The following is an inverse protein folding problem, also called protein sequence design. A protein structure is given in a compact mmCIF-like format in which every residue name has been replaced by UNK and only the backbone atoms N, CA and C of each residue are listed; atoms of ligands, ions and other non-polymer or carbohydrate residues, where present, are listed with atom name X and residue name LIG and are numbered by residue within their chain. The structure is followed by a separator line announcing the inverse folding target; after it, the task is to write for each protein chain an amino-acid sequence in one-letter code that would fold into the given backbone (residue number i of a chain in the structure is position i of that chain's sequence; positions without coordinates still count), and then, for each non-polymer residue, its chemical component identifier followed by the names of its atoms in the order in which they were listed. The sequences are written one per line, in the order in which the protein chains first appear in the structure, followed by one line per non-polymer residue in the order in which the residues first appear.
data_IF_298184430970
#
_entry.id   IF_298184430970
#
_cell.length_a   1.000
_cell.length_b   1.000
_cell.length_c   1.000
_cell.angle_alpha   90.00
_cell.angle_beta   90.00
_cell.angle_gamma   90.00
#
_symmetry.space_group_name_H-M   'P 1'
#
loop_
_entity.id
_entity.type
_entity.pdbx_description
1 polymer ?
#
# COMPACT_ATOMS: atom_id res chain seq x y z
N UNK A 1 -21.59 23.81 24.85
CA UNK A 1 -20.64 25.08 24.66
C UNK A 1 -20.53 25.63 23.76
N UNK A 2 -21.68 27.37 23.76
CA UNK A 2 -21.57 27.77 22.91
C UNK A 2 -20.07 28.83 22.77
N UNK A 3 -19.13 28.72 21.92
CA UNK A 3 -17.95 29.39 21.64
C UNK A 3 -17.66 30.37 20.98
N UNK A 4 -18.57 31.24 20.93
CA UNK A 4 -18.83 32.27 19.92
C UNK A 4 -17.20 33.06 19.30
N UNK A 5 -16.89 32.23 17.96
CA UNK A 5 -16.02 32.38 17.53
C UNK A 5 -14.92 31.35 17.38
N UNK A 6 -14.94 30.02 17.79
CA UNK A 6 -14.65 28.96 17.11
C UNK A 6 -15.09 28.40 16.06
N UNK A 7 -13.89 27.69 15.05
CA UNK A 7 -14.54 27.09 13.86
C UNK A 7 -13.59 25.71 13.78
N UNK A 8 -13.65 24.96 13.31
CA UNK A 8 -13.46 23.65 13.15
C UNK A 8 -13.29 23.20 11.74
N UNK A 9 -12.44 22.50 11.22
CA UNK A 9 -12.07 21.13 9.92
C UNK A 9 -12.73 19.62 9.82
N UNK A 10 -13.66 19.67 9.26
CA UNK A 10 -14.22 18.42 9.54
C UNK A 10 -15.08 18.00 8.45
N UNK A 11 -15.63 16.62 8.52
CA UNK A 11 -16.45 16.00 7.71
C UNK A 11 -17.96 16.70 7.73
N UNK A 12 -18.71 17.00 6.64
CA UNK A 12 -19.95 17.13 6.72
C UNK A 12 -21.41 16.42 7.81
N UNK A 13 -20.31 14.84 8.00
CA UNK A 13 -20.84 13.80 9.00
C UNK A 13 -20.33 14.52 10.31
N UNK A 14 -19.23 15.10 10.21
CA UNK A 14 -19.40 15.43 11.79
C UNK A 14 -19.77 16.40 12.33
N UNK A 15 -20.45 17.67 11.32
CA UNK A 15 -21.17 18.66 11.89
C UNK A 15 -22.66 17.84 11.97
N UNK A 16 -23.00 16.83 11.24
CA UNK A 16 -24.46 16.45 11.73
C UNK A 16 -24.10 15.55 12.88
N UNK A 17 -22.96 14.60 13.46
CA UNK A 17 -22.93 14.23 14.55
C UNK A 17 -23.28 14.93 15.69
N UNK A 18 -22.19 16.21 15.46
CA UNK A 18 -22.12 17.16 16.88
C UNK A 18 -22.69 18.29 17.04
N UNK A 19 -23.51 18.25 16.35
CA UNK A 19 -25.21 19.56 15.75
C UNK A 19 -23.89 20.75 15.65
N UNK A 20 -22.84 20.43 14.78
CA UNK A 20 -22.43 21.54 14.41
C UNK A 20 -22.60 22.50 12.72
N UNK A 21 -22.92 23.41 12.94
CA UNK A 21 -23.24 24.67 11.45
C UNK A 21 -22.07 24.60 10.76
N UNK A 22 -22.45 24.63 9.35
CA UNK A 22 -21.70 24.51 8.19
C UNK A 22 -21.00 25.53 7.86
N UNK A 23 -20.17 26.08 8.03
CA UNK A 23 -19.99 27.47 7.76
C UNK A 23 -19.33 27.78 6.56
N UNK A 24 -18.67 27.06 5.92
CA UNK A 24 -18.21 26.82 4.02
C UNK A 24 -17.61 25.03 3.83
N UNK A 25 -18.19 24.67 2.57
CA UNK A 25 -17.62 23.63 1.92
C UNK A 25 -16.65 23.66 0.69
N UNK A 26 -16.07 22.92 0.82
CA UNK A 26 -15.12 22.39 -0.19
C UNK A 26 -13.97 23.62 -0.07
N UNK A 27 -13.65 23.22 0.76
CA UNK A 27 -12.61 24.77 1.51
C UNK A 27 -10.74 23.56 1.42
N UNK A 28 -10.40 22.54 0.82
CA UNK A 28 -9.33 21.59 0.44
C UNK A 28 -8.96 22.40 -0.62
N UNK A 29 -7.40 22.24 -0.23
CA UNK A 29 -6.84 23.16 -1.46
C UNK A 29 -7.00 22.35 -2.61
N UNK A 30 -6.98 20.86 -2.56
CA UNK A 30 -6.59 19.83 -4.21
C UNK A 30 -7.94 19.17 -3.86
N UNK A 31 -8.74 19.35 -4.94
CA UNK A 31 -10.04 18.47 -5.17
C UNK A 31 -9.36 16.67 -5.34
N UNK A 32 -8.26 16.59 -5.98
CA UNK A 32 -7.58 15.29 -5.79
C UNK A 32 -7.12 14.31 -4.34
N UNK A 33 -7.55 14.92 -3.67
CA UNK A 33 -7.15 14.30 -2.28
C UNK A 33 -7.64 12.97 -1.81
N UNK A 34 -7.45 12.14 -2.17
CA UNK A 34 -7.22 10.57 -2.03
C UNK A 34 -7.23 10.22 -1.01
N UNK A 35 -8.24 9.39 -0.14
CA UNK A 35 -7.58 8.70 0.89
C UNK A 35 -8.09 7.15 0.65
N UNK A 36 -6.95 5.80 0.85
CA UNK A 36 -7.10 4.76 0.72
C UNK A 36 -7.18 4.03 1.62
N UNK A 37 -8.06 3.61 1.78
CA UNK A 37 -8.86 2.23 2.76
C UNK A 37 -8.43 0.94 2.12
N UNK A 38 -7.35 0.23 3.43
CA UNK A 38 -7.39 -1.36 3.04
C UNK A 38 -8.36 -1.97 4.12
N UNK A 39 -8.96 -2.76 3.72
CA UNK A 39 -9.82 -3.80 4.18
C UNK A 39 -8.62 -5.37 4.69
N UNK A 40 -8.28 -5.52 5.96
CA UNK A 40 -7.10 -6.72 6.33
C UNK A 40 -8.51 -7.26 6.75
N UNK A 41 -8.19 -9.24 6.12
CA UNK A 41 -8.88 -10.41 6.37
C UNK A 41 -7.71 -10.96 6.75
N UNK A 42 -8.34 -12.53 7.67
CA UNK A 42 -7.42 -13.57 7.58
C UNK A 42 -7.79 -14.52 6.54
N UNK A 43 -8.64 -14.25 5.72
CA UNK A 43 -8.58 -15.47 4.46
C UNK A 43 -7.93 -14.75 3.36
N UNK A 44 -7.25 -15.61 2.46
CA UNK A 44 -7.28 -15.32 0.90
C UNK A 44 -8.31 -15.33 0.43
N UNK A 45 -8.37 -13.86 -0.65
CA UNK A 45 -9.30 -13.93 -1.52
C UNK A 45 -9.54 -14.81 -2.63
N UNK A 46 -10.14 -15.33 -3.59
CA UNK A 46 -10.46 -16.16 -4.25
C UNK A 46 -10.21 -15.07 -5.77
N UNK A 47 -9.54 -15.50 -6.91
CA UNK A 47 -8.82 -15.32 -8.02
C UNK A 47 -10.15 -14.20 -8.61
N UNK A 48 -10.02 -12.78 -9.25
CA UNK A 48 -11.03 -12.03 -9.67
C UNK A 48 -10.34 -11.06 -10.47
N UNK A 49 -10.83 -10.26 -11.13
CA UNK A 49 -10.25 -9.61 -12.39
C UNK A 49 -9.84 -8.12 -11.75
N UNK A 50 -8.63 -8.02 -11.93
CA UNK A 50 -8.06 -6.58 -11.33
C UNK A 50 -7.40 -7.17 -10.16
N UNK A 51 -7.21 -8.27 -9.76
CA UNK A 51 -5.79 -8.44 -8.77
C UNK A 51 -5.06 -8.00 -8.42
N UNK A 52 -4.44 -7.24 -7.41
CA UNK A 52 -3.33 -6.86 -7.13
C UNK A 52 -2.62 -7.78 -5.81
N UNK A 53 -0.92 -7.85 -5.77
CA UNK A 53 -0.52 -8.56 -5.22
C UNK A 53 -0.07 -7.82 -3.86
N UNK A 54 0.52 -7.95 -2.91
CA UNK A 54 1.29 -6.86 -1.67
C UNK A 54 1.94 -7.99 -0.87
N UNK A 55 3.07 -7.10 -0.99
CA UNK A 55 4.57 -8.04 -0.70
C UNK A 55 5.47 -7.14 0.52
N UNK A 56 5.78 -7.77 1.12
CA UNK A 56 6.93 -7.06 2.25
C UNK A 56 7.99 -7.91 2.50
N UNK A 57 9.70 -7.39 1.94
CA UNK A 57 10.42 -7.84 2.23
C UNK A 57 11.78 -7.00 2.60
N UNK A 58 13.30 -7.64 2.92
CA UNK A 58 14.24 -6.77 3.39
C UNK A 58 15.53 -7.48 2.60
N UNK A 59 16.14 -6.25 2.37
CA UNK A 59 17.16 -6.60 1.26
C UNK A 59 18.65 -6.10 2.08
N UNK A 60 19.71 -6.97 1.42
CA UNK A 60 21.18 -6.67 2.00
C UNK A 60 21.66 -5.41 1.42
N UNK A 61 22.13 -4.52 2.60
CA UNK A 61 22.55 -2.55 2.19
C UNK A 61 23.62 -2.96 0.86
N UNK A 62 23.09 -3.10 0.12
CA UNK A 62 24.49 -2.90 -0.86
C UNK A 62 24.09 -2.34 -2.30
N UNK A 63 24.61 -1.81 -3.06
CA UNK A 63 24.14 -1.45 -4.54
C UNK A 63 24.22 -2.51 -5.34
N UNK A 64 22.78 -2.11 -5.88
CA UNK A 64 21.79 -2.76 -6.84
C UNK A 64 21.06 -3.76 -6.39
N UNK A 65 20.78 -3.76 -4.89
CA UNK A 65 20.06 -5.12 -4.58
C UNK A 65 18.62 -4.47 -4.35
N UNK A 66 18.19 -3.55 -4.55
CA UNK A 66 16.53 -3.46 -4.85
C UNK A 66 16.77 -3.29 -6.29
N UNK A 67 17.17 -3.12 -7.31
CA UNK A 67 17.40 -3.50 -9.04
C UNK A 67 17.27 -5.00 -9.20
N UNK A 68 17.92 -5.94 -8.15
CA UNK A 68 18.24 -7.11 -8.51
C UNK A 68 16.87 -7.81 -7.99
N UNK A 69 16.17 -7.27 -6.90
CA UNK A 69 14.98 -7.75 -6.62
C UNK A 69 13.43 -7.43 -6.89
N UNK A 70 13.96 -6.28 -8.27
CA UNK A 70 12.70 -5.68 -9.07
C UNK A 70 13.45 -6.71 -10.52
N UNK A 71 13.66 -7.56 -10.50
CA UNK A 71 13.80 -7.36 -12.45
C UNK A 71 13.19 -8.95 -12.65
N UNK A 72 13.22 -9.69 -11.66
CA UNK A 72 12.01 -11.04 -11.94
C UNK A 72 10.49 -10.41 -12.36
N UNK A 73 9.83 -9.41 -11.95
CA UNK A 73 8.92 -8.74 -12.19
C UNK A 73 8.89 -7.97 -13.51
N UNK A 74 9.72 -7.36 -14.24
CA UNK A 74 9.86 -6.69 -15.11
C UNK A 74 10.14 -7.77 -15.71
N UNK A 75 10.95 -8.71 -15.95
CA UNK A 75 11.47 -9.90 -17.37
C UNK A 75 9.68 -10.41 -17.09
N UNK A 76 8.95 -10.35 -16.04
CA UNK A 76 7.47 -10.96 -16.50
C UNK A 76 6.38 -10.09 -16.83
N UNK A 77 6.55 -8.84 -16.87
CA UNK A 77 6.08 -7.86 -17.30
C UNK A 77 4.72 -7.36 -16.54
N UNK A 78 5.21 -7.54 -14.99
CA UNK A 78 4.90 -7.48 -13.89
C UNK A 78 4.54 -5.90 -13.34
N UNK A 79 3.21 -5.10 -13.87
CA UNK A 79 3.29 -4.20 -13.16
C UNK A 79 3.37 -3.30 -11.62
N UNK A 80 4.31 -2.97 -11.24
CA UNK A 80 4.89 -2.22 -9.80
C UNK A 80 3.63 -1.15 -10.16
N UNK A 81 2.88 -1.02 -8.76
CA UNK A 81 1.90 0.43 -8.83
C UNK A 81 2.17 1.08 -7.45
N UNK A 82 2.88 0.45 -6.57
CA UNK A 82 3.80 0.83 -5.45
C UNK A 82 4.93 0.31 -4.73
N UNK A 83 5.78 0.94 -4.40
CA UNK A 83 6.86 0.67 -3.56
C UNK A 83 7.30 1.68 -2.36
N UNK A 84 7.34 1.08 -1.07
CA UNK A 84 7.71 2.24 0.10
C UNK A 84 9.12 1.52 0.48
N UNK A 85 9.69 2.29 1.15
CA UNK A 85 10.38 1.89 2.16
C UNK A 85 10.62 2.35 3.40
N UNK A 86 10.59 1.64 4.59
CA UNK A 86 10.90 1.83 5.69
C UNK A 86 12.18 1.65 6.16
N UNK A 87 12.78 2.86 7.22
CA UNK A 87 13.80 2.08 8.53
C UNK A 87 13.22 0.89 9.14
N UNK A 88 14.11 0.28 9.48
CA UNK A 88 13.93 -0.89 10.62
C UNK A 88 14.49 -0.30 11.79
N UNK A 89 13.61 -0.17 12.78
CA UNK A 89 13.85 0.18 14.14
C UNK A 89 14.83 -1.06 14.74
N UNK A 90 15.92 -0.20 15.25
CA UNK A 90 17.08 -0.96 16.19
C UNK A 90 18.00 -1.51 15.38
N UNK A 91 17.45 -1.40 13.42
CA UNK A 91 18.76 -1.89 12.97
C UNK A 91 19.26 -0.93 11.82
N UNK A 92 20.47 -0.52 12.18
CA UNK A 92 20.88 0.67 11.22
C UNK A 92 20.81 0.57 9.95
N UNK A 93 20.55 0.93 8.69
CA UNK A 93 20.91 0.86 7.33
C UNK A 93 20.32 -0.46 6.78
N UNK A 94 19.27 -0.80 7.72
CA UNK A 94 18.54 -2.02 7.04
C UNK A 94 17.05 -1.59 6.96
N UNK A 95 16.74 -2.01 5.76
CA UNK A 95 15.00 -1.12 4.96
C UNK A 95 14.25 -2.32 4.65
N UNK A 96 13.05 -2.48 5.14
CA UNK A 96 11.76 -3.21 5.09
C UNK A 96 11.10 -2.17 3.64
N UNK A 97 10.88 -3.12 2.77
CA UNK A 97 10.21 -2.77 1.27
C UNK A 97 8.72 -3.18 1.40
N UNK A 98 7.84 -2.21 1.21
CA UNK A 98 6.46 -2.25 1.13
C UNK A 98 6.26 -2.52 -0.53
N UNK A 99 6.03 -3.49 -1.26
CA UNK A 99 6.03 -3.35 -2.43
C UNK A 99 4.32 -4.27 -3.17
N UNK A 100 3.76 -3.60 -3.74
CA UNK A 100 2.32 -3.91 -4.81
C UNK A 100 2.74 -3.78 -6.53
N UNK A 101 2.22 -5.02 -6.59
CA UNK A 101 2.06 -4.95 -8.24
C UNK A 101 0.64 -5.70 -8.60
N UNK A 102 0.38 -5.54 -9.68
CA UNK A 102 -0.84 -6.53 -10.74
C UNK A 102 -0.22 -7.95 -10.97
N UNK A 103 -1.46 -8.58 -10.58
CA UNK A 103 -1.37 -10.12 -10.61
C UNK A 103 -2.15 -10.74 -9.28
N UNK A 104 -2.49 -11.84 -9.15
CA UNK A 104 -3.02 -13.16 -8.39
C UNK A 104 -1.67 -13.55 -8.18
N UNK A 105 -1.68 -14.13 -6.98
CA UNK A 105 -0.18 -14.70 -6.04
C UNK A 105 0.03 -16.03 -6.78
N UNK A 106 -1.30 -16.86 -6.93
CA UNK A 106 -1.07 -18.27 -7.53
C UNK A 106 -0.87 -18.53 -8.77
N UNK A 107 -1.07 -17.19 -9.69
CA UNK A 107 -1.00 -16.97 -11.26
C UNK A 107 0.63 -17.72 -11.38
N UNK A 108 0.85 -18.28 -12.10
CA UNK A 108 2.47 -19.17 -12.63
C UNK A 108 3.34 -17.78 -12.82
N UNK A 109 3.21 -16.49 -13.60
CA UNK A 109 3.85 -16.09 -14.04
C UNK A 109 4.20 -14.94 -12.41
N UNK A 110 2.80 -14.85 -11.49
CA UNK A 110 3.33 -14.09 -10.61
C UNK A 110 4.34 -15.14 -9.39
N UNK A 111 3.84 -16.21 -9.36
CA UNK A 111 4.57 -16.86 -8.49
C UNK A 111 5.83 -17.65 -8.32
N UNK A 112 6.35 -17.17 -9.19
CA UNK A 112 7.59 -17.39 -10.10
C UNK A 112 8.44 -16.03 -9.75
N UNK A 113 8.08 -15.29 -9.94
CA UNK A 113 8.33 -13.86 -9.56
C UNK A 113 9.10 -13.86 -7.87
N UNK A 114 7.93 -14.05 -7.21
CA UNK A 114 7.96 -14.40 -5.63
C UNK A 114 9.03 -14.97 -5.38
N UNK A 115 9.31 -16.49 -6.20
CA UNK A 115 10.06 -17.33 -5.73
C UNK A 115 11.73 -16.86 -6.00
N UNK A 116 11.64 -16.32 -7.65
CA UNK A 116 13.18 -15.56 -7.57
C UNK A 116 13.40 -14.54 -6.48
N UNK A 117 12.19 -13.60 -6.29
CA UNK A 117 13.08 -12.31 -5.11
C UNK A 117 13.22 -12.75 -4.02
N UNK A 118 12.23 -14.28 -3.21
CA UNK A 118 12.76 -14.94 -2.10
C UNK A 118 14.45 -15.39 -1.99
N UNK A 119 14.93 -15.51 -3.72
CA UNK A 119 16.64 -15.70 -3.35
C UNK A 119 17.29 -14.49 -3.43
N UNK A 120 16.57 -13.46 -3.37
CA UNK A 120 17.06 -12.34 -3.52
C UNK A 120 17.06 -11.36 -2.37
N UNK A 121 16.30 -11.99 -1.29
CA UNK A 121 16.53 -10.97 0.05
C UNK A 121 16.27 -11.85 1.03
N UNK A 122 16.63 -10.73 1.86
CA UNK A 122 16.95 -11.42 3.66
C UNK A 122 15.68 -12.16 4.15
N UNK A 123 14.16 -11.49 4.17
CA UNK A 123 13.20 -11.97 4.98
C UNK A 123 12.54 -11.66 3.50
N UNK A 124 11.09 -12.30 2.89
CA UNK A 124 10.09 -12.13 2.29
C UNK A 124 8.58 -12.27 3.40
N UNK A 125 7.81 -11.64 3.20
CA UNK A 125 6.34 -12.25 3.78
C UNK A 125 5.13 -11.65 2.05
N UNK A 126 4.32 -12.34 2.08
CA UNK A 126 3.37 -12.60 1.13
C UNK A 126 2.72 -11.96 2.25
N UNK A 127 1.94 -10.56 1.55
CA UNK A 127 0.69 -10.09 2.42
C UNK A 127 -0.86 -11.19 2.14
N UNK A 128 -0.83 -11.27 0.36
CA UNK A 128 -1.89 -11.59 0.00
C UNK A 128 -2.30 -10.86 -1.09
N UNK A 129 -3.40 -11.37 -2.33
CA UNK A 129 -3.83 -10.93 -3.22
C UNK A 129 -5.15 -10.43 -2.78
N UNK A 130 -5.72 -8.84 -3.66
CA UNK A 130 -6.51 -8.28 -3.43
C UNK A 130 -7.20 -7.41 -4.16
N UNK A 131 -8.81 -7.47 -4.47
CA UNK A 131 -9.06 -6.57 -5.69
C UNK A 131 -8.88 -4.82 -5.32
N UNK A 132 -8.22 -4.39 -6.70
CA UNK A 132 -8.51 -3.46 -6.77
C UNK A 132 -10.37 -2.46 -7.07
N UNK A 133 -10.30 -1.44 -6.11
CA UNK A 133 -11.68 -1.15 -6.42
C UNK A 133 -11.24 0.02 -7.07
N UNK A 134 -11.88 0.37 -7.97
CA UNK A 134 -11.87 1.65 -8.87
C UNK A 134 -12.07 3.07 -7.53
#
# INVERSE_FOLDING_TARGET
VENSGVAAIGSELAAYVYGGEIIARGIEDHRDNYTRFIVIGRSALEKGVGMKTAIIFTLPHRPGALYSALEPFALRGLNLTKIESRPIKGKPWEYLFFMEFEGYERDERVSEAIEELKRRTTQIRLLGSYRKVP
#
